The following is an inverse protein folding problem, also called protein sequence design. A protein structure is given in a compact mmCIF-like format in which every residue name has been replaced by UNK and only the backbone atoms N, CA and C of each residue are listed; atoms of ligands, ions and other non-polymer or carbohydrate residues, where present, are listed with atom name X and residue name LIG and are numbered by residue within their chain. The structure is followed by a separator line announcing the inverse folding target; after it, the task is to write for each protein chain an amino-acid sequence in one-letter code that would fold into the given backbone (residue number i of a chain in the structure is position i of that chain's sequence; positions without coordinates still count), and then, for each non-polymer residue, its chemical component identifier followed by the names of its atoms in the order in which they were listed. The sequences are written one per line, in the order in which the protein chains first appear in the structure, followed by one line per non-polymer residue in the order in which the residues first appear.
data_IF_222451824470
#
_entry.id   IF_222451824470
#
_cell.length_a   1.000
_cell.length_b   1.000
_cell.length_c   1.000
_cell.angle_alpha   90.00
_cell.angle_beta   90.00
_cell.angle_gamma   90.00
#
_symmetry.space_group_name_H-M   'P 1'
#
loop_
_entity.id
_entity.type
_entity.pdbx_description
1 polymer ?
#
# COMPACT_ATOMS: atom_id res chain seq x y z
N UNK A 1 41.26 43.54 -65.89
CA UNK A 1 40.09 42.80 -66.11
C UNK A 1 39.85 42.18 -64.72
N UNK A 2 38.58 42.84 -63.59
CA UNK A 2 38.55 42.39 -62.37
C UNK A 2 36.74 42.16 -62.77
N UNK A 3 36.79 40.52 -61.94
CA UNK A 3 35.44 40.12 -62.11
C UNK A 3 34.88 39.68 -60.90
N UNK A 4 33.90 40.66 -60.20
CA UNK A 4 33.65 40.74 -58.88
C UNK A 4 32.89 39.06 -59.12
N UNK A 5 33.13 38.57 -58.00
CA UNK A 5 32.08 37.23 -57.17
C UNK A 5 30.79 37.80 -56.80
N UNK A 6 29.75 37.60 -57.53
CA UNK A 6 28.72 38.04 -57.17
C UNK A 6 28.20 37.76 -55.20
N UNK A 7 26.90 38.10 -54.66
CA UNK A 7 26.58 38.46 -53.50
C UNK A 7 25.33 36.98 -52.96
N UNK A 8 25.37 36.46 -54.16
CA UNK A 8 24.20 34.76 -54.01
C UNK A 8 24.47 34.26 -52.38
N UNK A 9 25.75 34.37 -52.06
CA UNK A 9 26.11 33.51 -50.53
C UNK A 9 25.72 33.87 -49.53
N UNK A 10 25.80 35.04 -49.44
CA UNK A 10 25.10 35.94 -48.10
C UNK A 10 24.09 35.71 -48.27
N UNK A 11 22.93 35.50 -49.45
CA UNK A 11 21.54 35.54 -49.34
C UNK A 11 20.96 34.30 -48.75
N UNK A 12 22.01 33.05 -49.13
CA UNK A 12 21.68 31.96 -48.99
C UNK A 12 21.67 31.54 -47.34
N UNK A 13 23.13 32.06 -46.86
CA UNK A 13 23.48 32.14 -45.09
C UNK A 13 22.22 32.43 -44.71
N UNK A 14 22.13 33.91 -44.66
CA UNK A 14 21.02 34.32 -44.03
C UNK A 14 19.38 33.94 -44.09
N UNK A 15 19.09 33.23 -45.07
CA UNK A 15 17.54 32.33 -45.03
C UNK A 15 17.75 30.96 -44.51
N UNK A 16 19.65 30.45 -44.91
CA UNK A 16 19.31 29.41 -44.07
C UNK A 16 19.56 29.68 -42.19
N UNK A 17 20.08 30.49 -41.45
CA UNK A 17 20.44 31.05 -40.49
C UNK A 17 18.02 30.98 -39.59
N UNK A 18 17.62 32.06 -40.40
CA UNK A 18 16.25 32.13 -40.53
C UNK A 18 15.22 30.65 -40.46
N UNK A 19 15.62 29.70 -41.58
CA UNK A 19 15.07 28.29 -41.31
C UNK A 19 15.16 27.87 -40.51
N UNK A 20 16.93 27.84 -39.49
CA UNK A 20 17.27 27.23 -38.46
C UNK A 20 16.56 28.23 -36.84
N UNK A 21 16.39 28.99 -36.81
CA UNK A 21 15.84 29.49 -35.79
C UNK A 21 14.54 29.64 -36.07
N UNK A 22 13.42 29.62 -37.02
CA UNK A 22 11.89 28.87 -36.88
C UNK A 22 12.08 27.50 -36.83
N UNK A 23 12.94 26.58 -37.21
CA UNK A 23 13.17 25.49 -36.50
C UNK A 23 13.52 24.84 -35.01
N UNK A 24 14.01 25.20 -34.76
CA UNK A 24 14.40 25.57 -33.03
C UNK A 24 13.06 26.68 -32.18
N UNK A 25 12.70 27.32 -32.55
CA UNK A 25 11.36 27.65 -31.97
C UNK A 25 10.47 27.06 -31.93
N UNK A 26 10.23 26.11 -33.49
CA UNK A 26 9.21 25.25 -33.38
C UNK A 26 9.26 23.61 -32.65
N UNK A 27 10.82 23.32 -32.61
CA UNK A 27 11.19 22.47 -31.36
C UNK A 27 10.69 22.91 -29.86
N UNK A 28 11.33 23.80 -29.69
CA UNK A 28 11.48 25.00 -28.66
C UNK A 28 9.48 24.82 -27.62
N UNK A 29 8.72 25.00 -28.78
CA UNK A 29 7.21 25.05 -28.56
C UNK A 29 6.72 23.81 -28.63
N UNK A 30 7.42 22.71 -29.32
CA UNK A 30 6.64 21.58 -29.40
C UNK A 30 7.19 20.34 -27.94
N UNK A 31 8.56 21.25 -27.25
CA UNK A 31 8.95 20.89 -25.91
C UNK A 31 8.17 21.49 -24.86
N UNK A 32 7.73 22.61 -24.84
CA UNK A 32 6.95 23.34 -24.07
C UNK A 32 5.34 22.95 -24.17
N UNK A 33 4.95 22.29 -25.15
CA UNK A 33 3.94 21.52 -25.03
C UNK A 33 3.85 20.50 -24.80
N UNK A 34 4.93 19.39 -24.30
CA UNK A 34 5.05 18.14 -24.13
C UNK A 34 4.91 18.32 -22.51
N UNK A 35 4.85 19.52 -21.41
CA UNK A 35 5.50 19.37 -20.44
C UNK A 35 3.96 19.98 -19.34
N UNK A 36 2.79 20.17 -20.03
CA UNK A 36 1.86 20.37 -19.30
C UNK A 36 1.22 18.88 -19.35
N UNK A 37 1.95 18.03 -18.45
CA UNK A 37 0.91 17.11 -17.33
C UNK A 37 0.18 17.72 -16.41
N UNK A 38 -1.05 17.65 -16.63
CA UNK A 38 -1.82 17.94 -15.85
C UNK A 38 -1.46 17.28 -14.13
N UNK A 39 -0.60 17.84 -13.41
CA UNK A 39 -0.24 17.25 -12.06
C UNK A 39 -1.65 17.20 -11.34
N UNK A 40 -2.14 15.65 -11.24
CA UNK A 40 -3.40 15.44 -10.61
C UNK A 40 -3.90 15.99 -9.51
N UNK A 41 -4.71 16.47 -9.13
CA UNK A 41 -5.27 17.20 -7.81
C UNK A 41 -5.73 16.17 -7.23
N UNK A 42 -5.77 15.87 -5.95
CA UNK A 42 -5.95 15.46 -4.70
C UNK A 42 -7.26 16.18 -3.90
N UNK A 43 -7.79 14.93 -2.94
CA UNK A 43 -8.45 15.66 -1.77
C UNK A 43 -7.96 14.88 -0.47
N UNK A 44 -8.08 15.21 0.72
CA UNK A 44 -7.93 14.43 2.02
C UNK A 44 -9.30 14.84 2.48
N UNK A 45 -10.34 13.94 2.59
CA UNK A 45 -11.36 13.41 3.33
C UNK A 45 -10.95 12.57 4.63
N UNK A 46 -11.26 13.55 5.99
CA UNK A 46 -10.84 12.59 7.17
C UNK A 46 -11.75 12.24 8.01
N UNK A 47 -11.57 10.97 9.09
CA UNK A 47 -12.29 11.14 10.49
C UNK A 47 -13.99 10.06 9.28
N UNK A 48 -13.55 9.27 8.72
CA UNK A 48 -14.90 8.54 7.77
C UNK A 48 -15.35 7.55 8.57
N UNK A 49 -16.51 7.41 9.04
CA UNK A 49 -16.87 6.60 9.71
C UNK A 49 -17.06 5.02 8.83
N UNK A 50 -16.12 3.65 8.98
CA UNK A 50 -16.32 2.34 8.52
C UNK A 50 -17.41 1.31 9.11
N UNK A 51 -17.96 2.08 10.39
CA UNK A 51 -18.58 1.08 11.56
C UNK A 51 -19.94 1.96 11.26
N UNK A 52 -21.14 0.91 11.62
CA UNK A 52 -22.37 1.97 11.84
C UNK A 52 -22.69 2.47 13.13
N UNK A 53 -23.13 3.81 12.67
CA UNK A 53 -23.55 4.88 13.90
C UNK A 53 -24.23 4.03 15.43
N UNK A 54 -24.63 3.21 14.67
CA UNK A 54 -25.52 2.06 15.78
C UNK A 54 -24.64 0.56 16.34
N UNK A 55 -23.69 0.43 16.36
CA UNK A 55 -22.69 0.07 16.86
C UNK A 55 -22.57 -0.03 18.29
N UNK A 56 -22.99 -0.90 19.05
CA UNK A 56 -22.77 -1.04 20.47
C UNK A 56 -21.68 -0.87 21.36
N UNK A 57 -20.72 -0.88 20.62
CA UNK A 57 -19.15 -0.61 20.94
C UNK A 57 -19.04 0.62 20.94
N UNK A 58 -19.04 1.89 21.92
CA UNK A 58 -18.52 3.38 22.41
C UNK A 58 -17.16 3.59 21.34
N UNK A 59 -16.13 2.63 22.18
CA UNK A 59 -14.75 2.85 21.30
C UNK A 59 -14.78 2.10 20.08
N UNK A 60 -15.46 1.17 19.53
CA UNK A 60 -15.75 1.07 18.29
C UNK A 60 -16.22 1.93 17.33
N UNK A 61 -17.05 3.01 17.85
CA UNK A 61 -17.25 4.15 17.19
C UNK A 61 -16.80 5.08 17.19
N UNK A 62 -15.69 5.56 18.23
CA UNK A 62 -14.55 6.55 18.82
C UNK A 62 -13.64 6.21 17.60
N UNK A 63 -12.93 4.90 17.85
CA UNK A 63 -11.83 4.79 16.79
C UNK A 63 -11.98 4.13 15.48
N UNK A 64 -12.91 3.98 15.00
CA UNK A 64 -12.98 2.89 13.86
C UNK A 64 -13.72 3.85 13.03
N UNK A 65 -12.57 4.91 12.35
CA UNK A 65 -12.55 5.90 11.40
C UNK A 65 -11.34 5.94 10.43
N UNK A 66 -11.30 6.32 9.51
CA UNK A 66 -10.52 6.28 8.36
C UNK A 66 -10.39 7.51 7.55
N UNK A 67 -9.15 7.93 7.01
CA UNK A 67 -9.15 9.18 6.39
C UNK A 67 -8.63 8.73 4.64
N UNK A 68 -8.95 9.43 3.78
CA UNK A 68 -9.10 8.64 2.33
C UNK A 68 -7.82 10.12 1.75
N UNK A 69 -7.06 10.10 1.18
CA UNK A 69 -6.22 10.48 -0.32
C UNK A 69 -6.82 10.79 -1.67
N UNK A 70 -7.36 10.95 -2.36
CA UNK A 70 -7.92 10.22 -3.12
C UNK A 70 -7.81 11.42 -5.11
N UNK A 71 -7.62 10.83 -6.22
CA UNK A 71 -7.56 11.52 -6.67
C UNK A 71 -8.99 12.29 -7.35
N UNK A 72 -8.55 14.20 -7.67
CA UNK A 72 -9.76 14.28 -8.51
C UNK A 72 -9.89 14.31 -9.70
N UNK A 73 -11.12 14.18 -10.32
CA UNK A 73 -11.44 14.70 -11.57
C UNK A 73 -10.79 12.96 -12.62
N UNK A 74 -10.57 12.01 -11.88
CA UNK A 74 -10.18 10.33 -12.30
C UNK A 74 -11.13 9.87 -11.62
N UNK A 75 -11.61 8.64 -12.17
CA UNK A 75 -12.03 7.35 -12.66
C UNK A 75 -11.54 5.83 -12.72
N UNK A 76 -11.79 5.06 -12.43
CA UNK A 76 -11.20 4.08 -12.36
C UNK A 76 -9.89 3.36 -11.75
N UNK A 77 -9.80 4.41 -10.74
CA UNK A 77 -8.15 4.72 -9.98
C UNK A 77 -8.01 3.21 -8.94
N UNK A 78 -6.84 3.05 -9.03
CA UNK A 78 -6.34 1.60 -7.64
C UNK A 78 -6.63 2.59 -6.20
N UNK A 79 -6.97 1.54 -5.36
CA UNK A 79 -6.67 1.99 -4.02
C UNK A 79 -6.30 1.14 -3.01
N UNK A 80 -5.27 1.90 -2.65
CA UNK A 80 -4.77 0.86 -1.26
C UNK A 80 -5.16 1.42 0.00
N UNK A 81 -5.43 0.06 1.00
CA UNK A 81 -5.97 0.16 2.60
C UNK A 81 -4.36 0.18 3.25
N UNK A 82 -4.07 0.78 3.33
CA UNK A 82 -3.15 0.92 4.68
C UNK A 82 -3.19 0.99 6.11
N UNK A 83 -2.81 -0.59 6.70
CA UNK A 83 -2.60 -0.23 8.04
C UNK A 83 -1.44 0.10 8.96
N UNK A 84 -1.76 1.19 10.03
CA UNK A 84 -0.39 1.45 10.54
C UNK A 84 -0.04 0.55 11.61
N UNK A 85 1.12 0.47 12.16
CA UNK A 85 2.05 0.01 12.82
C UNK A 85 2.00 0.17 14.47
N UNK A 86 2.62 0.17 15.34
CA UNK A 86 2.32 0.39 16.74
C UNK A 86 2.03 -1.06 17.69
N UNK A 87 1.81 -2.27 17.49
CA UNK A 87 1.91 -3.47 17.98
C UNK A 87 0.52 -3.74 18.86
N UNK A 88 -0.36 -3.32 18.08
CA UNK A 88 -1.96 -3.10 18.31
C UNK A 88 -2.02 -2.88 19.47
N UNK A 89 -1.62 -2.00 19.96
CA UNK A 89 -1.49 -0.99 21.27
C UNK A 89 -1.09 -0.29 21.03
N UNK A 90 -1.02 0.65 19.92
CA UNK A 90 -1.06 2.31 19.84
C UNK A 90 -0.93 2.46 18.26
N UNK A 91 -0.53 3.54 17.78
CA UNK A 91 -0.33 4.56 16.46
C UNK A 91 -1.94 4.73 15.96
N UNK A 92 -1.85 5.40 14.96
CA UNK A 92 -2.99 5.79 14.51
C UNK A 92 -2.75 6.12 12.49
N UNK A 93 -3.65 6.25 11.98
CA UNK A 93 -4.01 6.07 10.42
C UNK A 93 -3.12 7.14 10.13
N UNK A 94 -2.35 7.17 9.12
CA UNK A 94 -1.58 7.95 8.68
C UNK A 94 -1.77 7.60 6.78
N UNK A 95 -1.50 8.48 6.04
CA UNK A 95 -1.93 8.57 4.75
C UNK A 95 -0.22 8.77 4.18
N UNK A 96 0.46 7.70 3.77
CA UNK A 96 1.87 7.26 3.68
C UNK A 96 2.27 8.61 2.22
N UNK A 97 3.07 9.19 2.74
CA UNK A 97 3.64 10.08 2.04
C UNK A 97 4.03 9.55 0.67
N UNK A 98 5.15 8.55 0.37
CA UNK A 98 5.47 7.78 -0.07
C UNK A 98 4.53 7.03 -1.12
N UNK A 99 3.53 7.22 -0.86
CA UNK A 99 2.36 6.17 -1.73
C UNK A 99 1.47 7.48 -2.44
N UNK A 100 1.63 8.67 -2.08
CA UNK A 100 0.72 9.81 -2.62
C UNK A 100 1.61 10.11 -3.84
N UNK A 101 0.67 11.14 -4.63
CA UNK A 101 0.90 11.58 -5.85
C UNK A 101 1.08 10.73 -6.96
N UNK A 102 0.43 9.61 -7.03
CA UNK A 102 1.04 8.16 -8.05
C UNK A 102 -0.21 7.94 -8.48
N UNK A 103 -1.70 8.42 -9.00
CA UNK A 103 -2.76 8.58 -9.55
C UNK A 103 -3.66 7.05 -9.03
N UNK A 104 -3.08 6.88 -7.60
CA UNK A 104 -3.95 5.92 -7.00
C UNK A 104 -4.87 6.57 -5.63
N UNK A 105 -5.75 5.84 -5.14
CA UNK A 105 -6.74 6.42 -3.44
C UNK A 105 -5.20 5.51 -2.31
N UNK A 106 -5.50 6.11 -1.54
CA UNK A 106 -4.88 5.68 -0.17
C UNK A 106 -6.46 5.97 0.86
N UNK A 107 -6.33 4.73 1.39
CA UNK A 107 -6.88 4.52 2.84
C UNK A 107 -6.72 4.54 4.05
N UNK A 108 -6.84 5.40 4.79
CA UNK A 108 -5.79 5.04 6.23
C UNK A 108 -6.45 4.72 7.11
N UNK A 109 -7.23 3.37 7.58
CA UNK A 109 -8.12 3.33 9.11
C UNK A 109 -7.22 3.38 10.46
N UNK A 110 -7.91 3.77 11.28
CA UNK A 110 -7.68 3.13 12.82
C UNK A 110 -8.50 2.16 12.72
N UNK A 111 -7.74 1.09 13.77
CA UNK A 111 -8.60 0.30 14.12
C UNK A 111 -8.60 -0.34 15.69
N UNK A 112 -9.14 -0.39 16.68
CA UNK A 112 -8.87 -0.61 18.15
C UNK A 112 -7.65 -1.68 18.33
N UNK A 113 -7.70 -1.02 19.51
CA UNK A 113 -5.93 -1.21 20.13
C UNK A 113 -5.92 -2.00 21.54
N UNK A 114 -5.48 -2.88 21.68
CA UNK A 114 -5.48 -3.61 23.15
C UNK A 114 -4.89 -2.31 24.63
N UNK A 115 -5.24 -1.93 25.33
CA UNK A 115 -6.32 -3.16 26.59
C UNK A 115 -7.43 -2.64 26.23
N UNK A 116 -7.87 -1.79 25.61
CA UNK A 116 -9.72 -1.08 25.38
C UNK A 116 -10.02 -1.98 24.60
N UNK A 117 -9.25 -3.20 23.48
CA UNK A 117 -9.96 -4.24 23.06
C UNK A 117 -9.55 -5.11 23.41
N UNK A 118 -9.26 -6.79 22.68
CA UNK A 118 -8.73 -8.13 22.64
C UNK A 118 -8.70 -8.59 21.15
N UNK A 119 -7.77 -9.42 21.19
CA UNK A 119 -7.89 -10.39 19.57
C UNK A 119 -9.37 -11.34 19.78
N UNK A 120 -10.14 -11.24 18.56
CA UNK A 120 -9.93 -10.97 17.84
C UNK A 120 -10.12 -9.65 17.02
N UNK A 121 -10.89 -8.47 18.07
CA UNK A 121 -11.54 -7.44 17.82
C UNK A 121 -10.67 -6.36 16.70
N UNK A 122 -9.13 -6.15 16.70
CA UNK A 122 -8.51 -5.19 16.05
C UNK A 122 -8.46 -5.86 14.94
N UNK A 123 -8.71 -6.90 14.30
CA UNK A 123 -8.43 -7.82 13.05
C UNK A 123 -9.74 -7.91 12.44
N UNK A 124 -11.29 -7.96 13.41
CA UNK A 124 -12.21 -7.80 12.46
C UNK A 124 -12.40 -6.07 12.04
N UNK A 125 -11.89 -5.27 13.10
CA UNK A 125 -11.84 -4.38 13.02
C UNK A 125 -11.34 -3.84 11.61
N UNK A 126 -10.33 -4.15 10.80
CA UNK A 126 -9.14 -4.48 9.83
C UNK A 126 -10.01 -5.03 8.74
N UNK A 127 -11.31 -6.09 8.49
CA UNK A 127 -11.38 -6.77 7.60
C UNK A 127 -12.74 -5.67 7.09
N UNK A 128 -13.64 -4.97 8.34
CA UNK A 128 -14.39 -4.29 8.08
C UNK A 128 -14.08 -2.73 7.39
N UNK A 129 -13.00 -2.13 7.50
CA UNK A 129 -12.46 -1.41 6.78
C UNK A 129 -11.91 -1.51 5.41
N UNK A 130 -11.52 -2.46 5.22
CA UNK A 130 -11.60 -3.30 4.01
C UNK A 130 -12.81 -3.42 3.23
N UNK A 131 -13.61 -3.81 3.99
CA UNK A 131 -14.93 -4.12 3.17
C UNK A 131 -15.79 -2.99 2.80
N UNK A 132 -15.61 -2.10 3.77
CA UNK A 132 -16.13 -0.51 3.61
C UNK A 132 -15.41 0.06 2.45
N UNK A 133 -14.15 -0.08 1.92
CA UNK A 133 -13.49 0.07 1.33
C UNK A 133 -14.26 -0.55 -0.56
N UNK A 134 -14.16 -1.49 -0.41
CA UNK A 134 -14.53 -2.23 -1.50
C UNK A 134 -15.86 -1.60 -1.83
N UNK A 135 -16.71 -1.71 -0.87
CA UNK A 135 -18.30 -1.14 -1.20
C UNK A 135 -18.59 0.31 -1.78
N UNK A 136 -17.52 0.82 -1.02
CA UNK A 136 -17.83 2.67 -1.14
C UNK A 136 -16.60 3.22 -1.90
N UNK A 137 -15.80 2.58 -2.46
CA UNK A 137 -14.61 3.33 -3.09
C UNK A 137 -15.48 4.10 -4.91
N UNK A 138 -15.74 3.30 -5.52
CA UNK A 138 -16.77 3.71 -6.16
C UNK A 138 -17.65 5.04 -6.48
N UNK A 139 -18.01 5.27 -5.36
CA UNK A 139 -18.73 6.75 -4.85
C UNK A 139 -17.90 7.74 -4.82
N UNK A 140 -16.20 7.58 -4.54
CA UNK A 140 -15.06 8.28 -4.60
C UNK A 140 -14.29 8.37 -6.29
N UNK A 141 -15.03 7.41 -6.92
CA UNK A 141 -14.47 7.31 -8.57
C UNK A 141 -13.29 6.03 -8.58
N UNK A 142 -13.06 5.14 -8.10
CA UNK A 142 -12.12 4.33 -7.51
C UNK A 142 -13.08 2.81 -8.16
N UNK A 143 -12.10 1.88 -8.84
CA UNK A 143 -12.56 0.40 -9.07
C UNK A 143 -12.58 -0.36 -8.23
N UNK A 144 -13.49 -0.72 -7.35
CA UNK A 144 -13.61 -2.17 -6.29
C UNK A 144 -12.80 -3.30 -6.36
N UNK A 145 -12.63 -3.13 -7.76
CA UNK A 145 -11.60 -4.54 -8.22
C UNK A 145 -10.44 -4.46 -8.07
N UNK A 146 -10.01 -2.98 -7.95
CA UNK A 146 -8.55 -2.63 -7.94
C UNK A 146 -8.24 -1.76 -6.50
N UNK A 147 -8.52 -3.24 -5.34
CA UNK A 147 -8.23 -3.00 -3.84
C UNK A 147 -7.27 -3.73 -3.59
N UNK A 148 -6.24 -3.26 -3.16
CA UNK A 148 -4.78 -3.30 -2.81
C UNK A 148 -4.76 -3.43 -0.96
N UNK A 149 -4.25 -4.39 -0.13
CA UNK A 149 -4.30 -4.25 1.16
C UNK A 149 -2.81 -4.71 1.85
N UNK A 150 -2.48 -3.40 2.39
CA UNK A 150 -1.01 -3.35 2.89
C UNK A 150 -0.90 -2.57 4.42
N UNK A 151 0.02 -2.38 4.84
CA UNK A 151 0.61 -2.45 6.14
C UNK A 151 1.74 -2.40 7.07
N UNK A 152 1.93 -2.01 7.94
CA UNK A 152 3.57 -2.38 8.52
C UNK A 152 3.60 -2.45 9.92
N UNK A 153 4.36 -3.82 10.25
CA UNK A 153 4.55 -4.44 11.48
C UNK A 153 3.17 -4.77 11.98
N UNK A 154 2.22 -4.25 13.01
CA UNK A 154 1.04 -5.04 13.72
C UNK A 154 0.22 -4.76 12.45
N UNK A 155 0.09 -3.62 11.75
CA UNK A 155 -0.38 -3.78 10.36
C UNK A 155 -0.14 -4.67 9.06
N UNK A 156 0.99 -4.57 9.05
CA UNK A 156 1.58 -6.11 8.14
C UNK A 156 1.25 -7.19 8.76
N UNK A 157 1.15 -7.66 10.08
CA UNK A 157 0.25 -8.77 10.21
C UNK A 157 -1.20 -8.71 10.64
N UNK A 158 -2.06 -7.98 10.56
CA UNK A 158 -3.67 -7.55 9.98
C UNK A 158 -3.76 -8.00 8.76
N UNK A 159 -2.88 -7.49 8.19
CA UNK A 159 -2.64 -7.71 6.36
C UNK A 159 -2.70 -8.78 6.08
N UNK A 160 -1.31 -9.80 6.55
CA UNK A 160 -1.16 -11.40 6.63
C UNK A 160 -2.82 -12.05 7.14
N UNK A 161 -3.13 -11.52 8.08
CA UNK A 161 -4.43 -12.35 8.88
C UNK A 161 -5.48 -12.03 8.02
N UNK A 162 -5.88 -11.03 7.27
CA UNK A 162 -6.96 -10.42 5.75
C UNK A 162 -6.74 -11.52 4.69
N UNK A 163 -5.41 -11.71 4.78
CA UNK A 163 -5.21 -12.60 3.27
C UNK A 163 -5.07 -13.93 3.61
N UNK A 164 -5.06 -14.88 4.44
CA UNK A 164 -4.89 -15.69 4.80
C UNK A 164 -5.93 -16.09 5.27
N UNK A 165 -6.42 -16.11 7.02
CA UNK A 165 -7.88 -16.29 6.89
C UNK A 165 -8.92 -15.80 6.05
N UNK A 166 -9.87 -16.52 5.33
CA UNK A 166 -10.79 -15.83 5.01
C UNK A 166 -11.89 -15.03 5.98
N UNK A 167 -12.01 -16.34 6.94
CA UNK A 167 -13.45 -15.93 7.45
C UNK A 167 -13.65 -14.19 7.93
N UNK A 168 -12.53 -13.35 8.26
CA UNK A 168 -12.86 -12.25 8.17
C UNK A 168 -13.27 -11.33 7.33
N UNK A 169 -13.13 -11.09 6.61
CA UNK A 169 -13.57 -10.51 5.14
C UNK A 169 -14.98 -11.28 4.61
N UNK A 170 -14.86 -12.69 4.93
CA UNK A 170 -16.49 -13.08 4.56
C UNK A 170 -17.55 -12.47 5.64
N UNK A 171 -17.04 -12.31 6.68
CA UNK A 171 -18.02 -11.88 7.88
C UNK A 171 -18.73 -10.59 7.57
N UNK A 172 -18.08 -9.58 6.66
CA UNK A 172 -18.40 -8.26 5.77
C UNK A 172 -18.75 -8.45 4.23
N UNK A 173 -18.95 -9.92 3.69
CA UNK A 173 -19.60 -10.00 2.57
C UNK A 173 -18.25 -10.04 1.22
N UNK A 174 -17.21 -10.05 1.79
CA UNK A 174 -16.20 -10.07 1.07
C UNK A 174 -15.22 -10.96 0.63
N UNK A 175 -14.47 -11.67 -0.24
CA UNK A 175 -13.99 -12.68 -0.73
C UNK A 175 -12.64 -11.98 -0.67
N UNK A 176 -11.32 -13.19 0.05
CA UNK A 176 -10.19 -12.32 0.82
C UNK A 176 -10.22 -12.61 -1.23
N UNK A 177 -9.86 -13.38 -1.90
CA UNK A 177 -9.26 -13.63 -2.83
C UNK A 177 -9.90 -12.47 -4.28
N UNK A 178 -10.58 -12.06 -3.91
CA UNK A 178 -11.53 -10.81 -4.93
C UNK A 178 -10.15 -9.40 -4.62
N UNK A 179 -9.21 -9.38 -3.51
CA UNK A 179 -8.64 -8.26 -3.22
C UNK A 179 -7.06 -8.60 -4.12
N UNK A 180 -7.34 -7.44 -4.71
CA UNK A 180 -6.24 -7.74 -6.07
C UNK A 180 -4.74 -7.88 -5.57
N UNK A 181 -4.25 -7.40 -4.40
CA UNK A 181 -2.94 -8.19 -3.55
C UNK A 181 -2.49 -7.37 -2.12
N UNK A 182 -1.94 -8.44 -1.37
CA UNK A 182 -1.42 -8.10 -0.12
C UNK A 182 -0.42 -7.69 -0.16
N UNK A 183 -0.09 -6.51 0.38
CA UNK A 183 1.49 -6.22 0.91
C UNK A 183 2.16 -5.66 2.56
N UNK A 184 1.85 -6.96 2.93
CA UNK A 184 2.43 -7.26 4.57
C UNK A 184 3.85 -6.79 4.63
N UNK A 185 4.19 -5.51 5.42
CA UNK A 185 5.40 -5.09 5.67
C UNK A 185 5.84 -5.04 7.16
N UNK A 186 7.14 -5.71 7.10
CA UNK A 186 7.82 -6.64 8.66
C UNK A 186 6.50 -7.36 9.45
N UNK A 187 5.25 -8.00 8.94
CA UNK A 187 4.20 -8.13 9.49
C UNK A 187 4.85 -9.88 10.17
N UNK A 188 4.07 -9.70 11.56
CA UNK A 188 4.02 -11.05 12.26
C UNK A 188 4.12 -12.23 11.73
N UNK A 189 4.33 -13.63 11.42
CA UNK A 189 3.87 -14.79 11.01
C UNK A 189 3.08 -15.77 12.27
N UNK A 190 3.71 -15.86 13.02
CA UNK A 190 3.08 -16.60 14.49
C UNK A 190 2.05 -15.85 15.14
N UNK A 191 1.27 -16.05 16.10
CA UNK A 191 0.45 -15.05 16.75
C UNK A 191 0.88 -14.13 17.25
N UNK A 192 0.70 -12.86 17.01
CA UNK A 192 1.28 -11.56 17.60
C UNK A 192 1.56 -11.54 18.69
N UNK A 193 2.66 -10.69 19.53
CA UNK A 193 3.09 -11.06 20.57
C UNK A 193 2.30 -10.10 21.68
N UNK A 194 1.54 -9.21 21.39
CA UNK A 194 0.19 -8.61 22.14
C UNK A 194 -0.43 -9.54 22.16
N UNK A 195 -1.12 -10.58 21.36
CA UNK A 195 -2.44 -11.18 21.65
C UNK A 195 -1.59 -12.56 22.99
N UNK A 196 -0.08 -12.93 22.47
CA UNK A 196 0.55 -13.56 23.31
C UNK A 196 0.43 -12.79 25.27
N UNK A 197 1.00 -11.63 25.38
CA UNK A 197 0.86 -10.66 26.17
C UNK A 197 -0.83 -10.53 26.71
N UNK A 198 -1.64 -10.32 25.92
CA UNK A 198 -3.53 -10.59 26.79
C UNK A 198 -3.40 -11.51 27.34
N UNK A 199 -2.63 -12.49 26.84
CA UNK A 199 -3.10 -14.25 27.39
C UNK A 199 -2.07 -14.46 28.53
N UNK A 200 -1.22 -13.61 28.80
CA UNK A 200 0.13 -13.63 30.07
C UNK A 200 1.13 -14.77 29.58
N UNK A 201 0.96 -14.79 28.12
CA UNK A 201 2.34 -16.01 27.71
C UNK A 201 3.47 -15.03 27.32
N UNK A 202 4.72 -15.56 27.86
CA UNK A 202 6.30 -15.00 27.04
C UNK A 202 5.70 -14.15 25.85
N UNK A 203 6.37 -13.10 25.76
CA UNK A 203 6.51 -12.41 24.27
C UNK A 203 7.77 -13.47 23.58
N UNK A 204 8.72 -14.21 23.79
CA UNK A 204 9.69 -14.58 23.54
C UNK A 204 9.38 -16.11 23.06
N UNK A 205 7.95 -16.54 24.01
CA UNK A 205 8.01 -17.99 23.24
C UNK A 205 6.86 -18.07 22.14
N UNK A 206 7.46 -18.40 21.32
CA UNK A 206 6.55 -18.55 19.58
C UNK A 206 5.06 -19.68 19.76
N UNK A 207 4.17 -19.12 19.15
CA UNK A 207 2.87 -19.48 19.56
C UNK A 207 2.08 -19.65 17.92
N UNK A 208 1.74 -20.76 17.45
CA UNK A 208 1.14 -20.87 16.27
C UNK A 208 0.15 -21.27 16.38
N UNK A 209 -1.58 -20.54 16.34
CA UNK A 209 -2.26 -20.74 16.65
C UNK A 209 -3.50 -20.10 16.04
N UNK A 210 -4.75 -20.18 15.70
CA UNK A 210 -5.59 -19.63 14.76
C UNK A 210 -5.51 -18.06 14.74
N UNK A 211 -4.76 -17.27 15.31
CA UNK A 211 -4.48 -15.99 15.52
C UNK A 211 -3.30 -15.53 14.76
N UNK A 212 -2.14 -17.13 13.89
CA UNK A 212 -1.24 -16.77 13.58
C UNK A 212 -1.43 -16.72 12.03
N UNK A 213 -1.43 -16.03 11.49
CA UNK A 213 -0.83 -15.98 10.14
C UNK A 213 -0.11 -17.25 9.26
N UNK A 214 0.73 -17.70 9.74
CA UNK A 214 0.96 -19.17 9.29
C UNK A 214 0.15 -20.43 9.91
N UNK A 215 -0.99 -20.43 10.68
CA UNK A 215 -1.39 -21.11 10.92
C UNK A 215 -2.59 -21.07 10.07
N UNK A 216 -2.67 -20.35 9.39
CA UNK A 216 -4.04 -19.96 8.06
C UNK A 216 -3.77 -19.82 7.03
N UNK A 217 -2.19 -20.28 6.26
CA UNK A 217 -1.53 -21.11 5.38
C UNK A 217 -2.43 -21.69 4.65
N UNK A 218 -2.64 -21.05 3.36
CA UNK A 218 -3.59 -21.12 2.14
C UNK A 218 -3.16 -21.31 0.94
N UNK A 219 -3.82 -22.27 -0.24
CA UNK A 219 -3.56 -21.54 -2.05
C UNK A 219 -4.24 -20.41 -1.64
N UNK A 220 -3.53 -19.17 -2.36
CA UNK A 220 -4.44 -18.10 -2.51
C UNK A 220 -4.98 -18.04 -3.79
N UNK A 221 -5.77 -17.24 -4.41
CA UNK A 221 -6.68 -17.04 -5.53
C UNK A 221 -6.18 -15.55 -5.96
N UNK A 222 -5.07 -15.02 -5.11
CA UNK A 222 -4.39 -13.78 -5.19
C UNK A 222 -3.50 -13.20 -4.81
N UNK A 223 -2.13 -12.19 -5.54
CA UNK A 223 -0.83 -11.67 -5.30
C UNK A 223 -0.54 -11.52 -4.03
N UNK A 224 0.18 -12.32 -3.26
CA UNK A 224 0.80 -11.63 -1.99
C UNK A 224 2.54 -11.55 -1.88
N UNK A 225 2.70 -10.14 -1.75
CA UNK A 225 4.36 -9.79 -1.69
C UNK A 225 4.44 -9.53 -0.26
N UNK A 226 5.74 -10.37 0.09
CA UNK A 226 6.31 -10.22 1.81
C UNK A 226 7.63 -8.73 1.72
N UNK A 227 7.30 -8.05 2.30
CA UNK A 227 8.59 -7.13 2.66
C UNK A 227 8.63 -7.16 4.14
N UNK A 228 10.32 -7.30 4.42
CA UNK A 228 10.89 -6.81 5.33
C UNK A 228 12.56 -6.02 5.60
N UNK A 229 12.44 -5.59 6.72
CA UNK A 229 13.89 -5.15 6.66
C UNK A 229 15.29 -5.63 6.58
N UNK A 230 16.17 -5.56 6.74
CA UNK A 230 17.43 -6.24 7.01
C UNK A 230 17.17 -7.59 8.31
N UNK A 231 17.56 -9.11 7.68
CA UNK A 231 17.74 -9.79 8.87
C UNK A 231 18.72 -9.43 9.89
N UNK A 232 19.54 -8.77 10.07
CA UNK A 232 20.65 -8.33 10.92
C UNK A 232 19.98 -7.28 11.84
N UNK A 233 19.13 -6.13 11.00
CA UNK A 233 18.63 -4.77 12.29
C UNK A 233 17.02 -5.05 12.31
N UNK A 234 16.15 -5.97 11.78
CA UNK A 234 14.91 -6.09 11.97
C UNK A 234 14.80 -6.83 13.70
N UNK A 235 13.69 -6.81 13.75
CA UNK A 235 13.29 -7.48 15.08
C UNK A 235 13.75 -8.79 15.18
N UNK A 236 13.61 -9.59 16.15
CA UNK A 236 13.85 -10.73 16.56
C UNK A 236 13.42 -11.91 15.46
N UNK A 237 13.82 -12.90 14.52
CA UNK A 237 13.26 -13.60 13.85
C UNK A 237 11.90 -13.06 13.13
N UNK A 238 11.99 -12.25 12.52
CA UNK A 238 10.94 -11.16 11.90
C UNK A 238 11.53 -11.54 10.30
N UNK A 239 12.56 -11.72 9.82
CA UNK A 239 12.24 -11.96 8.16
C UNK A 239 12.15 -13.84 8.54
N UNK A 240 13.27 -14.04 8.96
CA UNK A 240 12.91 -15.62 9.14
C UNK A 240 11.70 -16.23 9.57
N UNK A 241 10.65 -16.01 10.54
CA UNK A 241 9.37 -16.35 10.45
C UNK A 241 8.47 -15.52 8.23
N UNK A 242 8.92 -14.64 8.27
CA UNK A 242 8.27 -14.54 6.97
C UNK A 242 8.84 -15.55 6.04
N UNK A 243 10.14 -15.67 5.62
CA UNK A 243 10.80 -16.67 4.94
C UNK A 243 9.92 -17.94 5.10
N UNK A 244 9.53 -18.20 6.42
CA UNK A 244 9.10 -19.47 6.26
C UNK A 244 7.40 -19.99 6.12
N UNK A 245 6.86 -18.95 6.38
CA UNK A 245 5.76 -18.39 5.65
C UNK A 245 5.34 -18.80 4.33
N UNK A 246 6.79 -17.96 3.73
CA UNK A 246 6.60 -18.16 1.86
C UNK A 246 7.18 -19.99 1.47
N UNK A 247 8.01 -20.31 2.15
CA UNK A 247 8.17 -22.14 2.26
C UNK A 247 6.77 -22.32 2.42
N UNK A 248 6.31 -22.34 3.51
CA UNK A 248 4.71 -22.91 3.64
C UNK A 248 3.97 -22.84 2.27
N UNK A 249 3.62 -21.92 1.94
CA UNK A 249 2.98 -21.47 1.15
C UNK A 249 3.22 -22.47 0.14
N UNK A 250 4.39 -21.94 -0.65
CA UNK A 250 4.53 -22.44 -1.75
C UNK A 250 4.23 -24.00 -1.84
N UNK A 251 4.75 -24.41 -0.33
CA UNK A 251 4.76 -25.90 -0.69
C UNK A 251 2.90 -26.12 -0.67
N UNK A 252 2.38 -25.30 -0.55
CA UNK A 252 0.51 -25.49 -0.35
C UNK A 252 0.37 -24.93 -2.08
N UNK A 253 0.99 -25.15 -2.86
CA UNK A 253 0.95 -24.67 -4.44
C UNK A 253 0.67 -23.80 -4.90
N UNK A 254 0.67 -22.52 -4.18
CA UNK A 254 1.14 -20.87 -4.46
C UNK A 254 2.34 -21.19 -5.29
N UNK A 255 2.30 -20.57 -6.70
CA UNK A 255 3.51 -19.90 -7.38
C UNK A 255 4.50 -19.10 -6.61
N UNK A 256 5.43 -19.10 -7.07
CA UNK A 256 6.53 -17.82 -6.54
C UNK A 256 5.56 -16.91 -5.40
N UNK A 257 5.83 -16.82 -4.37
CA UNK A 257 5.75 -15.71 -3.09
C UNK A 257 6.62 -14.87 -3.50
N UNK A 258 6.81 -13.74 -3.85
CA UNK A 258 7.84 -12.87 -3.81
C UNK A 258 8.20 -12.26 -2.23
N UNK A 259 9.47 -12.51 -2.00
CA UNK A 259 9.85 -11.51 -0.31
C UNK A 259 11.20 -10.85 -0.71
N UNK A 260 11.07 -9.41 -0.28
CA UNK A 260 12.15 -8.52 -0.16
C UNK A 260 12.77 -8.25 1.01
N UNK A 261 14.10 -8.91 0.63
CA UNK A 261 14.57 -8.19 2.53
C UNK A 261 15.27 -6.51 1.87
N UNK A 262 14.91 -5.89 2.57
CA UNK A 262 15.30 -4.69 2.20
C UNK A 262 16.68 -3.96 3.46
N UNK A 263 17.86 -4.27 2.49
CA UNK A 263 18.95 -4.52 3.32
C UNK A 263 19.59 -3.20 4.02
N UNK A 264 20.31 -3.03 4.89
CA UNK A 264 20.20 -1.84 5.68
C UNK A 264 18.91 -0.68 6.52
N UNK A 265 18.11 -1.40 6.80
CA UNK A 265 16.81 -0.81 6.92
C UNK A 265 16.43 -1.82 8.29
N UNK A 266 16.71 -0.87 9.97
CA UNK A 266 15.83 -1.72 10.42
C UNK A 266 14.07 -1.93 10.51
N UNK A 267 13.24 -1.96 11.44
CA UNK A 267 11.92 -2.99 11.47
C UNK A 267 11.06 -1.26 11.10
N UNK A 268 11.73 0.27 11.56
CA UNK A 268 10.98 0.88 11.13
C UNK A 268 11.69 1.71 10.13
N UNK A 269 12.42 1.64 9.70
CA UNK A 269 13.38 2.53 8.60
C UNK A 269 12.70 1.67 7.49
N UNK A 270 12.31 0.47 7.18
CA UNK A 270 12.25 -0.42 5.99
C UNK A 270 10.26 -0.04 5.43
N UNK A 271 9.98 0.84 6.01
CA UNK A 271 8.18 1.06 5.60
C UNK A 271 8.48 2.40 4.74
N UNK A 272 9.38 3.19 4.17
CA UNK A 272 9.79 4.13 3.34
C UNK A 272 10.12 3.12 2.23
N UNK A 273 10.58 2.74 2.10
CA UNK A 273 11.42 1.81 0.45
C UNK A 273 10.48 1.06 0.42
N UNK A 274 9.66 0.12 1.35
CA UNK A 274 8.98 -1.17 0.75
C UNK A 274 7.46 -0.02 0.18
N UNK A 275 7.15 1.26 0.88
CA UNK A 275 5.86 1.83 0.06
C UNK A 275 6.51 2.62 -1.11
N UNK A 276 7.46 2.73 -1.56
CA UNK A 276 8.21 2.92 -2.81
C UNK A 276 7.75 1.82 -3.71
N UNK A 277 8.52 0.57 -3.68
CA UNK A 277 8.24 -0.53 -4.19
C UNK A 277 6.89 -0.75 -4.90
N UNK A 278 6.08 -0.78 -3.44
CA UNK A 278 4.69 -0.96 -3.45
C UNK A 278 3.94 0.16 -4.73
N UNK A 279 4.23 1.15 -4.66
CA UNK A 279 4.03 2.06 -5.72
C UNK A 279 4.02 1.84 -7.01
N UNK A 280 5.09 1.77 -6.79
CA UNK A 280 5.86 0.62 -8.50
C UNK A 280 4.97 -0.04 -8.59
N UNK A 281 4.81 -0.78 -8.28
CA UNK A 281 4.24 -2.40 -8.17
C UNK A 281 2.69 -2.09 -8.67
N UNK A 282 1.88 -1.20 -7.89
CA UNK A 282 0.76 -0.83 -8.01
C UNK A 282 0.62 0.56 -9.29
N UNK A 283 1.78 0.81 -9.75
CA UNK A 283 1.62 2.11 -10.95
C UNK A 283 1.93 1.43 -12.22
N UNK A 284 1.88 -0.07 -12.36
CA UNK A 284 2.28 -0.89 -13.56
C UNK A 284 1.03 -1.03 -13.77
#
# INVERSE_FOLDING_TARGET
MCLRAAPENIIQHKRNDRNMRKLMLAIAALCVSMTLVAQDKYKTLKDISYVSADDTSAYRRERCKLDMYVPEGRKGFKTIVWFHGGALEGGSKELRPELQNAGIAIVAPNYRLFPRCKCPDYTRDAAAAVAWTVKHIAEYGGDPSQVYVGGHSAGGYLTLMLALDKSYLAEYGVDADSIRAYYPVSGQTATHYTIRKERKISYTLPIVDKYAPLNNARKLGTRLVLYTGDRHLEQMARYEENLYLKAVLEGLGNKEIPIYELSGFDHGGVVTPACLLIKGDMTK
#
